data_IF_822204366901
#
_entry.id   IF_822204366901
#
_cell.length_a   1.000
_cell.length_b   1.000
_cell.length_c   1.000
_cell.angle_alpha   90.00
_cell.angle_beta   90.00
_cell.angle_gamma   90.00
#
_symmetry.space_group_name_H-M   'P 1'
#
loop_
_entity.id
_entity.type
_entity.pdbx_description
1 polymer ?
#
# COMPACT_ATOMS: atom_id res chain seq x y z
N UNK A 1 -47.35 10.48 -24.64
CA UNK A 1 -46.51 10.79 -23.62
C UNK A 1 -44.86 9.41 -23.84
N UNK A 2 -44.37 10.12 -24.46
CA UNK A 2 -43.29 8.85 -25.42
C UNK A 2 -42.24 9.50 -24.77
N UNK A 3 -41.42 8.46 -23.40
CA UNK A 3 -40.36 8.79 -22.81
C UNK A 3 -39.30 8.59 -23.37
N UNK A 4 -38.12 9.64 -23.59
CA UNK A 4 -37.02 9.82 -23.92
C UNK A 4 -36.26 8.38 -24.06
N UNK A 5 -35.69 7.81 -25.23
CA UNK A 5 -34.78 6.54 -25.42
C UNK A 5 -33.62 6.65 -24.38
N UNK A 6 -33.18 7.68 -23.83
CA UNK A 6 -31.75 7.60 -22.80
C UNK A 6 -32.23 8.88 -22.07
N UNK A 7 -31.66 8.67 -20.64
CA UNK A 7 -31.40 9.50 -19.82
C UNK A 7 -30.18 10.33 -19.41
N UNK A 8 -30.17 11.46 -19.49
CA UNK A 8 -28.42 12.21 -19.17
C UNK A 8 -27.02 11.54 -19.17
N UNK A 9 -27.22 11.07 -17.77
CA UNK A 9 -26.36 9.74 -17.18
C UNK A 9 -25.98 8.45 -18.46
N UNK A 10 -26.68 8.25 -18.80
CA UNK A 10 -26.90 6.67 -19.83
C UNK A 10 -26.34 7.20 -21.30
N UNK A 11 -26.54 8.62 -21.40
CA UNK A 11 -25.58 9.15 -22.38
C UNK A 11 -23.94 9.82 -22.33
N UNK A 12 -23.90 10.23 -20.84
CA UNK A 12 -22.35 10.19 -20.58
C UNK A 12 -21.45 9.36 -20.53
N UNK A 13 -22.13 8.14 -20.01
CA UNK A 13 -21.60 6.80 -19.99
C UNK A 13 -21.25 6.60 -21.27
N UNK A 14 -22.19 6.50 -22.41
CA UNK A 14 -22.11 5.85 -23.74
C UNK A 14 -20.90 6.76 -24.33
N UNK A 15 -21.00 7.93 -23.93
CA UNK A 15 -19.54 8.79 -24.35
C UNK A 15 -18.39 8.94 -23.60
N UNK A 16 -17.90 8.56 -22.64
CA UNK A 16 -17.33 7.75 -22.02
C UNK A 16 -16.34 6.31 -22.72
N UNK A 17 -17.35 5.49 -22.73
CA UNK A 17 -17.11 4.33 -23.53
C UNK A 17 -16.52 4.73 -25.15
N UNK A 18 -16.93 5.32 -25.55
CA UNK A 18 -16.49 6.14 -26.98
C UNK A 18 -15.50 6.60 -27.24
N UNK A 19 -15.02 7.24 -26.07
CA UNK A 19 -13.70 7.75 -25.49
C UNK A 19 -12.80 7.17 -25.51
N UNK A 20 -12.91 5.92 -24.23
CA UNK A 20 -11.80 5.02 -23.70
C UNK A 20 -11.51 4.27 -24.94
N UNK A 21 -12.27 3.85 -25.87
CA UNK A 21 -12.79 2.84 -27.22
C UNK A 21 -11.46 3.56 -27.78
N UNK A 22 -11.14 4.84 -27.67
CA UNK A 22 -10.58 5.55 -28.84
C UNK A 22 -10.89 6.04 -30.40
N UNK A 23 -12.44 6.15 -29.99
CA UNK A 23 -12.73 6.93 -30.97
C UNK A 23 -13.02 8.39 -31.22
N UNK A 24 -12.37 8.86 -30.16
CA UNK A 24 -11.81 10.16 -30.07
C UNK A 24 -10.46 10.51 -29.83
N UNK A 25 -9.65 11.32 -31.04
CA UNK A 25 -8.53 11.76 -30.16
C UNK A 25 -8.79 12.81 -29.22
N UNK A 26 -7.64 13.11 -28.60
CA UNK A 26 -7.27 14.39 -27.89
C UNK A 26 -7.23 15.37 -28.72
N UNK A 27 -8.02 16.89 -28.85
CA UNK A 27 -8.38 17.91 -29.59
C UNK A 27 -9.68 17.89 -30.74
N UNK A 28 -10.13 16.43 -30.60
CA UNK A 28 -10.82 16.07 -32.14
C UNK A 28 -12.62 16.91 -31.21
N UNK A 29 -13.38 17.10 -32.14
CA UNK A 29 -14.70 17.36 -32.26
C UNK A 29 -15.54 16.15 -32.01
N UNK A 30 -16.20 16.31 -30.72
CA UNK A 30 -17.17 15.91 -30.11
C UNK A 30 -18.83 16.08 -30.77
N UNK A 31 -19.39 15.27 -30.61
CA UNK A 31 -20.64 15.09 -31.28
C UNK A 31 -21.61 16.65 -30.82
N UNK A 32 -22.10 17.48 -32.00
CA UNK A 32 -23.00 18.52 -31.53
C UNK A 32 -23.92 18.10 -30.53
N UNK A 33 -24.60 18.87 -30.05
CA UNK A 33 -26.26 19.25 -29.23
C UNK A 33 -27.04 18.15 -29.93
N UNK A 34 -27.38 18.66 -31.08
CA UNK A 34 -28.49 18.14 -31.87
C UNK A 34 -28.35 16.42 -32.02
N UNK A 35 -26.62 16.40 -32.76
CA UNK A 35 -26.33 15.16 -33.19
C UNK A 35 -26.75 14.00 -31.83
N UNK A 36 -26.25 14.59 -30.93
CA UNK A 36 -26.43 13.99 -29.82
C UNK A 36 -28.29 13.57 -29.56
N UNK A 37 -28.72 14.75 -29.48
CA UNK A 37 -30.47 14.49 -29.61
C UNK A 37 -31.02 13.55 -30.64
N UNK A 38 -30.84 13.99 -31.78
CA UNK A 38 -30.97 13.15 -32.39
C UNK A 38 -30.69 11.31 -32.51
N UNK A 39 -29.39 11.20 -32.10
CA UNK A 39 -28.97 9.73 -31.37
C UNK A 39 -29.67 9.39 -30.48
N UNK A 40 -29.84 9.98 -29.37
CA UNK A 40 -30.34 9.29 -28.41
C UNK A 40 -31.69 9.72 -27.33
N UNK A 41 -32.20 10.99 -27.81
CA UNK A 41 -33.04 11.20 -26.80
C UNK A 41 -34.23 11.49 -27.57
N UNK A 42 -34.41 12.37 -28.55
CA UNK A 42 -35.90 12.88 -29.54
C UNK A 42 -35.55 13.86 -29.99
N UNK A 43 -35.99 14.16 -31.33
CA UNK A 43 -35.52 15.39 -32.05
C UNK A 43 -36.73 16.86 -31.63
N UNK A 44 -38.00 16.48 -30.44
CA UNK A 44 -38.21 17.27 -29.75
C UNK A 44 -37.84 17.62 -28.65
N UNK A 45 -36.72 16.86 -28.14
CA UNK A 45 -35.86 16.97 -26.81
C UNK A 45 -35.58 18.08 -26.38
N UNK A 46 -35.70 19.10 -27.42
CA UNK A 46 -34.51 20.55 -26.93
C UNK A 46 -32.70 20.11 -26.48
N UNK A 47 -31.98 21.15 -26.08
CA UNK A 47 -30.81 21.37 -26.33
C UNK A 47 -30.44 20.71 -24.25
N UNK A 48 -31.53 21.04 -23.62
CA UNK A 48 -31.29 20.88 -22.13
C UNK A 48 -30.40 19.34 -21.94
N UNK A 49 -31.26 17.80 -22.63
CA UNK A 49 -30.64 16.63 -22.23
C UNK A 49 -29.11 16.55 -22.70
N UNK A 50 -28.78 16.63 -23.74
CA UNK A 50 -27.70 16.75 -24.26
C UNK A 50 -26.87 17.65 -23.83
N UNK A 51 -26.71 18.79 -23.16
CA UNK A 51 -25.79 19.47 -22.46
C UNK A 51 -25.93 18.88 -21.23
N UNK A 52 -26.92 18.52 -20.64
CA UNK A 52 -26.67 17.44 -19.32
C UNK A 52 -25.99 16.48 -19.49
N UNK A 53 -25.61 15.35 -20.45
CA UNK A 53 -24.84 14.74 -20.83
C UNK A 53 -23.63 15.53 -20.89
N UNK A 54 -23.26 15.95 -21.59
CA UNK A 54 -21.68 16.76 -21.45
C UNK A 54 -21.34 17.81 -19.92
N UNK A 55 -22.38 17.73 -19.65
CA UNK A 55 -21.73 18.68 -18.23
C UNK A 55 -20.98 17.88 -17.04
N UNK A 56 -20.71 16.48 -16.73
CA UNK A 56 -19.67 15.64 -15.91
C UNK A 56 -18.26 15.68 -16.62
N UNK A 57 -18.62 15.25 -18.02
CA UNK A 57 -17.55 15.05 -18.99
C UNK A 57 -16.81 16.78 -18.80
N UNK A 58 -17.51 17.98 -19.35
CA UNK A 58 -16.64 19.12 -18.82
C UNK A 58 -16.22 19.27 -17.34
N UNK A 59 -17.21 19.06 -16.37
CA UNK A 59 -16.85 18.85 -14.61
C UNK A 59 -15.33 17.72 -14.89
N UNK A 60 -15.15 16.92 -15.24
CA UNK A 60 -13.87 16.10 -15.21
C UNK A 60 -12.92 16.44 -15.87
N UNK A 61 -13.03 17.57 -16.66
CA UNK A 61 -11.99 18.19 -17.38
C UNK A 61 -11.91 17.02 -18.72
N UNK A 62 -12.23 16.59 -18.64
CA UNK A 62 -12.38 15.34 -20.28
C UNK A 62 -12.92 16.59 -20.91
N UNK A 63 -13.84 17.40 -21.45
CA UNK A 63 -14.03 17.92 -22.25
C UNK A 63 -13.90 19.72 -22.06
N UNK A 64 -13.91 20.20 -23.02
CA UNK A 64 -13.89 21.79 -23.18
C UNK A 64 -14.85 22.26 -24.18
N UNK A 65 -16.34 23.71 -24.07
CA UNK A 65 -17.48 23.96 -24.75
C UNK A 65 -16.07 24.87 -25.11
N UNK A 66 -16.55 25.27 -26.67
CA UNK A 66 -15.86 26.41 -27.30
C UNK A 66 -17.38 27.30 -27.63
N UNK A 67 -17.44 28.81 -27.98
CA UNK A 67 -18.47 29.41 -28.17
C UNK A 67 -17.83 30.16 -29.85
N UNK A 68 -18.86 30.61 -30.58
CA UNK A 68 -18.92 31.30 -31.50
C UNK A 68 -18.64 30.04 -32.74
N UNK A 69 -18.01 30.80 -33.84
CA UNK A 69 -18.17 29.68 -35.48
C UNK A 69 -17.57 29.01 -35.08
N UNK A 70 -16.83 29.05 -34.52
CA UNK A 70 -15.78 27.09 -34.46
C UNK A 70 -16.56 26.00 -33.38
N UNK A 71 -17.30 26.72 -32.69
CA UNK A 71 -18.15 26.30 -31.49
C UNK A 71 -18.46 25.18 -31.22
N UNK A 72 -18.37 24.67 -30.07
CA UNK A 72 -18.75 23.10 -30.06
C UNK A 72 -18.15 22.23 -28.85
N UNK A 73 -17.96 21.02 -28.28
CA UNK A 73 -17.50 20.10 -27.29
C UNK A 73 -16.24 19.89 -28.13
N UNK A 74 -15.46 19.25 -27.51
CA UNK A 74 -13.85 18.96 -27.98
C UNK A 74 -13.01 18.41 -26.77
N UNK A 75 -12.37 17.16 -27.22
CA UNK A 75 -12.06 16.36 -25.83
C UNK A 75 -10.34 16.83 -25.90
N UNK A 76 -10.39 16.82 -24.71
CA UNK A 76 -9.66 17.43 -24.14
C UNK A 76 -8.22 16.42 -23.13
N UNK A 77 -9.20 15.53 -22.61
CA UNK A 77 -8.11 14.18 -21.89
C UNK A 77 -9.40 12.77 -22.45
N UNK A 78 -8.78 12.08 -22.49
CA UNK A 78 -9.23 10.74 -22.65
C UNK A 78 -9.71 10.06 -21.51
N UNK A 79 -8.92 10.87 -20.00
CA UNK A 79 -9.36 10.32 -18.67
C UNK A 79 -9.58 11.68 -17.98
N UNK A 80 -10.53 11.44 -16.86
CA UNK A 80 -10.57 12.18 -15.49
C UNK A 80 -9.56 13.04 -15.32
N UNK A 81 -9.29 14.47 -15.68
CA UNK A 81 -8.03 14.85 -14.63
C UNK A 81 -8.58 15.15 -13.23
N UNK A 82 -7.68 15.07 -12.32
CA UNK A 82 -7.94 14.37 -11.41
C UNK A 82 -7.85 15.97 -10.74
N UNK A 83 -9.35 15.72 -9.73
CA UNK A 83 -9.16 17.13 -9.08
C UNK A 83 -8.56 17.43 -8.42
N UNK A 84 -8.24 19.12 -7.81
CA UNK A 84 -7.90 19.54 -6.71
C UNK A 84 -7.71 18.96 -5.09
N UNK A 85 -9.14 18.96 -5.21
CA UNK A 85 -9.64 17.64 -3.90
C UNK A 85 -9.05 16.37 -3.45
N UNK A 86 -8.95 15.96 -4.53
CA UNK A 86 -8.27 14.34 -5.01
C UNK A 86 -6.61 14.44 -4.37
N UNK A 87 -6.00 15.70 -5.52
CA UNK A 87 -4.82 15.64 -5.46
C UNK A 87 -4.45 16.35 -3.54
N UNK A 88 -5.40 16.67 -2.98
CA UNK A 88 -5.37 17.37 -1.86
C UNK A 88 -5.28 16.36 -1.12
N UNK A 89 -6.22 15.41 -1.08
CA UNK A 89 -6.55 13.92 -0.22
C UNK A 89 -5.17 12.70 -0.67
N UNK A 90 -4.53 12.77 -1.62
CA UNK A 90 -3.85 12.13 -1.64
C UNK A 90 -2.48 12.35 -1.01
N UNK A 91 -2.16 13.70 -0.96
CA UNK A 91 -1.03 14.40 -0.09
C UNK A 91 -1.40 14.22 1.21
N UNK A 92 -2.32 14.26 1.76
CA UNK A 92 -2.39 14.24 3.04
C UNK A 92 -2.32 12.61 3.45
N UNK A 93 -2.66 11.64 2.72
CA UNK A 93 -2.61 10.24 2.81
C UNK A 93 -1.32 9.46 2.76
N UNK A 94 -0.43 10.10 1.57
CA UNK A 94 1.17 9.92 2.04
C UNK A 94 1.66 10.59 3.03
N UNK A 95 0.96 11.84 4.07
CA UNK A 95 2.08 12.25 5.07
C UNK A 95 1.85 11.34 6.00
N UNK A 96 -0.39 10.46 6.28
CA UNK A 96 -0.45 10.21 7.35
C UNK A 96 0.50 8.46 6.96
N UNK A 97 0.84 7.68 5.95
CA UNK A 97 1.32 6.98 5.74
C UNK A 97 3.28 6.71 6.02
N UNK A 98 3.08 7.84 5.74
CA UNK A 98 4.74 8.10 6.17
C UNK A 98 4.85 8.21 7.70
N UNK A 99 3.88 8.92 8.17
CA UNK A 99 4.12 9.33 9.77
C UNK A 99 3.61 7.97 10.54
N UNK A 100 2.81 7.10 10.02
CA UNK A 100 2.43 5.46 10.28
C UNK A 100 3.75 5.18 10.12
N UNK A 101 4.43 4.55 9.29
CA UNK A 101 5.83 4.02 8.78
C UNK A 101 7.17 4.15 9.79
N UNK A 102 7.12 5.88 9.77
CA UNK A 102 8.24 6.12 10.86
C UNK A 102 7.96 5.84 12.51
N UNK A 103 6.74 5.61 13.23
CA UNK A 103 6.21 4.92 14.17
C UNK A 103 6.51 3.56 14.13
N UNK A 104 5.99 2.72 13.26
CA UNK A 104 6.46 1.02 13.38
C UNK A 104 7.39 1.38 13.11
N UNK A 105 8.45 1.52 12.45
CA UNK A 105 9.75 1.88 12.82
C UNK A 105 10.67 2.32 13.63
N UNK A 106 10.51 2.79 14.59
CA UNK A 106 11.11 3.46 15.47
C UNK A 106 10.52 2.35 16.81
N UNK A 107 9.62 1.82 16.87
CA UNK A 107 9.24 0.75 17.67
C UNK A 107 10.14 -0.10 18.22
N UNK A 108 10.47 -0.15 19.22
CA UNK A 108 11.27 -1.42 20.09
C UNK A 108 10.77 -2.76 20.08
N UNK A 109 11.68 -3.54 19.49
CA UNK A 109 11.50 -5.11 19.50
C UNK A 109 12.64 -5.51 19.84
N UNK A 110 12.58 -6.33 20.54
CA UNK A 110 13.21 -7.49 21.56
C UNK A 110 13.93 -8.52 20.71
N UNK A 111 15.54 -8.65 20.44
CA UNK A 111 15.59 -9.72 19.41
C UNK A 111 16.29 -10.78 20.38
N UNK A 112 15.96 -12.16 20.35
CA UNK A 112 16.26 -13.16 21.34
C UNK A 112 17.20 -14.15 19.91
N UNK A 113 18.43 -14.14 20.37
CA UNK A 113 19.56 -15.25 19.59
C UNK A 113 19.99 -16.54 20.88
N UNK A 114 20.18 -17.39 20.24
CA UNK A 114 20.59 -18.43 21.08
C UNK A 114 21.78 -18.74 20.39
N UNK A 115 22.92 -19.53 21.38
CA UNK A 115 24.38 -19.82 21.04
C UNK A 115 24.85 -20.95 21.97
N UNK A 116 25.41 -22.06 21.42
CA UNK A 116 25.56 -22.87 21.87
C UNK A 116 27.07 -22.76 22.46
N UNK A 117 27.35 -23.09 23.86
CA UNK A 117 28.68 -22.71 24.10
C UNK A 117 29.83 -22.77 23.75
N UNK A 118 30.03 -23.96 23.13
CA UNK A 118 31.28 -24.08 22.55
C UNK A 118 31.50 -23.73 21.13
N UNK A 119 30.40 -23.41 20.43
CA UNK A 119 29.94 -22.23 18.93
C UNK A 119 29.93 -21.18 18.98
N UNK A 120 31.18 -20.31 18.08
CA UNK A 120 31.06 -19.45 17.65
C UNK A 120 30.05 -18.36 17.09
N UNK A 121 29.14 -19.51 16.46
CA UNK A 121 27.59 -19.28 15.80
C UNK A 121 26.69 -19.62 16.88
N UNK A 122 25.85 -18.36 16.63
CA UNK A 122 24.89 -18.29 16.86
C UNK A 122 23.22 -19.18 15.96
N UNK A 123 21.98 -19.25 16.40
CA UNK A 123 21.17 -20.32 15.46
C UNK A 123 20.38 -19.36 16.54
N UNK A 124 19.04 -19.57 15.28
CA UNK A 124 17.97 -18.67 16.12
C UNK A 124 17.50 -17.19 16.56
N UNK A 125 17.34 -16.70 15.23
CA UNK A 125 17.06 -15.05 15.54
C UNK A 125 15.26 -14.83 15.75
N UNK A 126 14.96 -14.42 16.69
CA UNK A 126 13.27 -13.78 16.98
C UNK A 126 12.65 -12.42 17.19
N UNK A 127 11.83 -12.27 16.62
CA UNK A 127 11.54 -10.73 17.38
C UNK A 127 10.30 -10.75 18.11
N UNK A 128 10.63 -9.91 19.27
CA UNK A 128 9.51 -10.18 20.52
C UNK A 128 9.24 -8.36 20.73
N UNK A 129 7.81 -8.21 21.04
CA UNK A 129 7.12 -7.16 21.39
C UNK A 129 7.82 -6.68 22.59
N UNK A 130 8.31 -7.25 23.37
CA UNK A 130 8.88 -6.84 25.02
C UNK A 130 10.02 -7.88 25.18
N UNK A 131 10.59 -7.37 26.32
CA UNK A 131 11.50 -7.95 27.30
C UNK A 131 10.79 -9.29 27.92
N UNK A 132 9.70 -9.22 28.39
CA UNK A 132 8.84 -10.57 28.77
C UNK A 132 8.70 -11.49 27.68
N UNK A 133 8.27 -11.06 27.02
CA UNK A 133 8.07 -11.89 25.97
C UNK A 133 9.02 -12.70 25.12
N UNK A 134 10.25 -12.29 25.08
CA UNK A 134 11.14 -12.78 24.86
C UNK A 134 12.10 -13.61 25.64
N UNK A 135 11.98 -13.04 27.20
CA UNK A 135 12.29 -13.85 28.17
C UNK A 135 11.15 -15.35 28.39
N UNK A 136 9.92 -15.31 28.13
CA UNK A 136 9.10 -16.44 28.20
C UNK A 136 9.67 -17.16 26.82
N UNK A 137 9.93 -17.04 25.55
CA UNK A 137 9.99 -17.15 24.61
C UNK A 137 11.25 -18.23 24.48
N UNK A 138 12.11 -17.56 25.11
CA UNK A 138 13.84 -18.13 25.73
C UNK A 138 13.70 -19.42 26.14
N UNK A 139 13.05 -19.36 27.51
CA UNK A 139 12.78 -20.54 28.19
C UNK A 139 12.16 -21.62 27.34
N UNK A 140 10.96 -21.08 27.11
CA UNK A 140 10.04 -22.30 26.47
C UNK A 140 11.11 -23.58 25.28
N UNK A 141 12.07 -22.09 24.39
CA UNK A 141 12.92 -22.70 23.37
C UNK A 141 13.59 -23.62 23.97
N UNK A 142 14.62 -23.12 24.89
CA UNK A 142 15.70 -23.74 25.98
C UNK A 142 15.05 -25.21 26.48
N UNK A 143 14.05 -25.03 27.08
CA UNK A 143 13.28 -26.36 27.82
C UNK A 143 13.08 -27.51 26.70
N UNK A 144 12.69 -27.06 25.26
CA UNK A 144 12.39 -27.93 24.00
C UNK A 144 13.73 -28.40 23.36
N UNK A 145 14.95 -27.45 24.24
CA UNK A 145 16.35 -28.63 23.70
C UNK A 145 16.87 -29.33 25.05
N UNK A 146 16.40 -28.92 26.00
CA UNK A 146 16.19 -30.26 26.77
C UNK A 146 17.07 -29.70 27.99
N UNK A 147 17.09 -28.36 28.18
CA UNK A 147 17.38 -27.68 29.40
C UNK A 147 16.24 -27.91 30.87
N UNK A 148 16.71 -28.04 31.79
CA UNK A 148 15.98 -27.47 32.89
C UNK A 148 15.48 -26.57 33.31
N UNK A 149 14.10 -26.26 33.81
CA UNK A 149 13.59 -24.94 33.50
C UNK A 149 13.89 -23.83 34.49
N UNK A 150 14.65 -24.41 35.48
CA UNK A 150 15.11 -23.31 36.74
C UNK A 150 16.59 -23.04 36.00
N UNK A 151 17.31 -23.53 35.17
CA UNK A 151 18.16 -22.96 34.37
C UNK A 151 17.98 -22.46 33.16
N UNK A 152 17.09 -23.28 32.40
CA UNK A 152 16.60 -21.79 31.30
C UNK A 152 15.98 -20.70 32.20
N UNK A 153 14.99 -20.29 33.02
CA UNK A 153 14.65 -19.15 33.62
C UNK A 153 15.49 -18.54 34.14
N UNK A 154 16.91 -18.75 34.71
CA UNK A 154 17.92 -18.25 35.23
C UNK A 154 18.58 -17.79 33.68
N UNK A 155 19.09 -18.02 32.73
CA UNK A 155 19.50 -17.88 31.36
C UNK A 155 18.77 -16.75 30.54
N UNK A 156 17.58 -17.09 30.83
CA UNK A 156 16.61 -15.59 29.88
C UNK A 156 16.89 -14.95 30.67
N UNK A 157 16.61 -14.38 32.11
CA UNK A 157 16.86 -13.48 33.34
C UNK A 157 17.69 -13.11 33.25
N UNK A 158 18.95 -13.64 33.04
CA UNK A 158 20.38 -12.88 32.39
C UNK A 158 20.79 -12.96 30.98
N UNK A 159 20.31 -12.66 30.42
CA UNK A 159 20.14 -12.61 28.91
C UNK A 159 20.20 -11.33 28.66
N UNK A 160 21.75 -11.13 28.14
CA UNK A 160 21.79 -9.46 27.46
C UNK A 160 22.41 -9.65 26.45
N UNK A 161 23.08 -8.10 25.75
CA UNK A 161 23.24 -8.02 24.93
C UNK A 161 24.94 -8.89 24.30
N UNK A 162 25.67 -8.44 25.57
CA UNK A 162 27.16 -9.11 25.72
C UNK A 162 27.01 -10.05 26.84
N UNK A 163 26.74 -11.77 26.92
CA UNK A 163 27.08 -12.07 28.02
C UNK A 163 28.53 -12.87 28.37
N UNK A 164 28.79 -12.63 29.59
CA UNK A 164 30.29 -13.47 29.65
C UNK A 164 29.90 -14.65 29.51
N UNK A 165 31.11 -14.93 29.40
CA UNK A 165 30.94 -16.87 28.68
C UNK A 165 31.68 -17.37 29.75
N UNK A 166 30.94 -17.53 30.71
CA UNK A 166 31.21 -17.91 32.42
C UNK A 166 30.63 -19.41 32.29
N UNK A 167 29.67 -19.94 31.93
CA UNK A 167 29.07 -21.02 32.38
C UNK A 167 29.64 -22.05 31.44
N UNK A 168 30.21 -23.55 31.93
CA UNK A 168 30.67 -24.76 30.88
C UNK A 168 29.38 -25.41 30.58
N UNK A 169 29.13 -25.59 29.79
CA UNK A 169 28.68 -26.39 28.62
C UNK A 169 26.98 -25.67 28.61
N UNK A 170 26.14 -25.99 27.50
CA UNK A 170 24.35 -25.88 27.57
C UNK A 170 24.78 -24.68 26.17
N UNK A 171 23.27 -23.96 26.76
CA UNK A 171 23.34 -23.04 25.53
C UNK A 171 22.94 -21.48 26.21
N UNK A 172 22.86 -20.19 25.36
CA UNK A 172 23.24 -19.26 25.82
C UNK A 172 22.05 -18.12 25.17
N UNK A 173 21.45 -17.68 25.75
CA UNK A 173 20.63 -16.38 25.37
C UNK A 173 21.17 -15.10 25.05
N UNK A 174 20.70 -14.45 23.99
CA UNK A 174 20.84 -13.12 24.04
C UNK A 174 19.12 -12.13 24.11
N UNK A 175 18.94 -11.27 24.53
CA UNK A 175 18.06 -10.68 24.64
C UNK A 175 18.54 -9.31 24.87
N UNK A 176 18.16 -8.13 23.39
CA UNK A 176 18.48 -6.91 23.13
C UNK A 176 17.35 -6.29 22.28
N UNK A 177 17.67 -5.00 23.05
CA UNK A 177 16.15 -4.28 22.19
C UNK A 177 16.89 -3.41 20.71
N UNK A 178 15.83 -3.35 19.82
CA UNK A 178 16.62 -2.72 18.69
C UNK A 178 15.15 -2.11 18.01
N UNK A 179 15.57 -0.89 17.32
CA UNK A 179 14.42 -0.68 16.38
C UNK A 179 13.77 -1.29 15.71
N UNK A 180 12.90 -1.31 14.98
CA UNK A 180 12.68 -2.31 14.05
C UNK A 180 12.54 -2.05 12.95
N UNK A 181 12.97 -0.39 12.63
CA UNK A 181 13.45 0.11 11.35
C UNK A 181 15.37 -0.25 11.47
N UNK A 182 15.59 -0.85 12.38
CA UNK A 182 17.09 -0.91 12.58
C UNK A 182 17.19 -2.53 11.87
N UNK A 183 16.49 -2.90 12.28
CA UNK A 183 16.17 -4.60 11.61
C UNK A 183 17.26 -4.45 9.92
N UNK A 184 18.05 -5.30 10.03
CA UNK A 184 19.09 -5.75 8.57
C UNK A 184 18.26 -6.58 8.12
N UNK A 185 18.17 -7.23 7.23
CA UNK A 185 17.74 -7.93 6.42
C UNK A 185 19.11 -9.21 6.46
N UNK A 186 18.42 -10.16 6.99
CA UNK A 186 19.45 -10.91 7.30
C UNK A 186 19.20 -11.82 5.18
N UNK A 187 20.81 -11.40 4.98
CA UNK A 187 20.47 -11.93 3.49
C UNK A 187 21.20 -13.18 4.11
N UNK A 188 20.44 -14.49 3.44
CA UNK A 188 20.79 -15.94 3.39
C UNK A 188 22.21 -16.26 2.97
N UNK A 189 23.17 -15.19 2.15
CA UNK A 189 24.66 -15.89 2.34
C UNK A 189 25.63 -15.63 3.74
N UNK A 190 25.07 -15.44 4.60
CA UNK A 190 25.93 -15.46 5.85
C UNK A 190 25.95 -16.68 6.65
N UNK A 191 25.48 -17.82 5.31
CA UNK A 191 25.28 -19.46 5.88
C UNK A 191 26.25 -19.71 5.26
N UNK A 192 27.45 -19.26 4.21
CA UNK A 192 28.17 -20.04 3.51
C UNK A 192 29.52 -19.97 4.44
N UNK A 193 29.44 -20.78 4.63
CA UNK A 193 30.95 -21.57 5.54
C UNK A 193 30.93 -22.56 6.73
N UNK A 194 30.54 -23.50 6.67
CA UNK A 194 30.96 -24.88 7.09
C UNK A 194 30.89 -26.43 6.29
N UNK A 195 31.47 -26.00 5.30
CA UNK A 195 31.89 -27.68 4.85
C UNK A 195 31.61 -28.83 5.68
N UNK A 196 30.71 -29.74 5.57
CA UNK A 196 30.82 -31.00 6.43
C UNK A 196 31.92 -31.72 5.76
N UNK A 197 33.14 -32.25 6.51
CA UNK A 197 33.94 -33.04 6.19
C UNK A 197 34.00 -33.65 7.35
#
# INVERSE_FOLDING_TARGET
MAGGKYNAQQVTDVLRQRIALGQYAVGDRLPSIEQLNDEFFSVDAGPKPARDAYAPLIQEGMVTARVGRAGGHFLVSAEPLPTLQFLQQVATSLTDIVGAAMQLANREVYVVEFRKARSRHGFGECFLPSRLAAEAFAVAVLQAMGEPRLKAERAAAAASESPALTQRGGYHVRIYGRRLGQLRDVSPDSASGAEIN
#
